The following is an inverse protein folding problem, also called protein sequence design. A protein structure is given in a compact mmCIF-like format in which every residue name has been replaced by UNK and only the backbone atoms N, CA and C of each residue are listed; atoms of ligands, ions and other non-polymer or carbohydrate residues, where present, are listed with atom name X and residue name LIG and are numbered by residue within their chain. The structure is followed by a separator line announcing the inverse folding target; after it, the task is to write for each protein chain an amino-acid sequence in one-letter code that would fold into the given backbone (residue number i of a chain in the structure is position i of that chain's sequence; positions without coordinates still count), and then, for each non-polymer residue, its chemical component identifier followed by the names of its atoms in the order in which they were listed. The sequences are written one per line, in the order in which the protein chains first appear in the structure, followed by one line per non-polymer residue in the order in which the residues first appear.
data_IF_122542473439
#
_entry.id   IF_122542473439
#
_cell.length_a   1.000
_cell.length_b   1.000
_cell.length_c   1.000
_cell.angle_alpha   90.00
_cell.angle_beta   90.00
_cell.angle_gamma   90.00
#
_symmetry.space_group_name_H-M   'P 1'
#
loop_
_entity.id
_entity.type
_entity.pdbx_description
1 polymer ?
#
# COMPACT_ATOMS: atom_id res chain seq x y z
N UNK A 1 46.09 2.29 -29.02
CA UNK A 1 45.52 3.34 -27.83
C UNK A 1 43.94 3.58 -27.66
N UNK A 2 43.45 3.67 -28.63
CA UNK A 2 41.70 3.82 -28.33
C UNK A 2 41.63 2.76 -27.30
N UNK A 3 41.71 1.18 -28.05
CA UNK A 3 41.19 0.07 -27.99
C UNK A 3 41.57 -0.16 -26.26
N UNK A 4 42.47 -0.29 -25.43
CA UNK A 4 42.64 0.34 -23.58
C UNK A 4 41.95 0.84 -23.17
N UNK A 5 41.94 2.36 -23.89
CA UNK A 5 40.58 3.35 -23.18
C UNK A 5 39.38 2.69 -22.81
N UNK A 6 38.70 1.67 -24.21
CA UNK A 6 37.64 1.67 -24.53
C UNK A 6 36.93 0.19 -23.35
N UNK A 7 38.04 -0.72 -23.31
CA UNK A 7 38.05 -1.83 -22.72
C UNK A 7 38.51 -1.39 -20.83
N UNK A 8 39.53 -0.46 -20.31
CA UNK A 8 39.11 0.05 -19.13
C UNK A 8 38.02 1.09 -18.32
N UNK A 9 36.98 1.27 -19.62
CA UNK A 9 35.57 2.46 -19.38
C UNK A 9 34.74 1.35 -19.30
N UNK A 10 34.73 0.12 -19.94
CA UNK A 10 33.47 -1.12 -19.83
C UNK A 10 33.87 -2.17 -18.80
N UNK A 11 35.33 -2.06 -18.32
CA UNK A 11 35.46 -3.08 -17.10
C UNK A 11 34.85 -2.13 -15.75
N UNK A 12 35.34 -0.80 -15.63
CA UNK A 12 35.31 -0.12 -14.64
C UNK A 12 33.60 0.48 -14.10
N UNK A 13 32.57 0.45 -15.51
CA UNK A 13 31.45 0.14 -15.28
C UNK A 13 30.69 -0.87 -15.48
N UNK A 14 31.07 -1.82 -15.27
CA UNK A 14 30.77 -3.52 -14.95
C UNK A 14 31.04 -3.52 -13.70
N UNK A 15 32.50 -2.89 -13.30
CA UNK A 15 32.68 -3.02 -11.59
C UNK A 15 31.86 -2.36 -10.91
N UNK A 16 31.26 -1.11 -11.34
CA UNK A 16 30.11 -0.24 -10.49
C UNK A 16 28.72 -1.05 -10.74
N UNK A 17 28.12 -1.71 -11.34
CA UNK A 17 27.62 -2.35 -12.02
C UNK A 17 27.29 -3.60 -10.75
N UNK A 18 28.48 -4.00 -10.98
CA UNK A 18 28.61 -5.68 -9.75
C UNK A 18 28.57 -4.95 -8.54
N UNK A 19 29.38 -3.62 -8.21
CA UNK A 19 28.81 -3.39 -6.76
C UNK A 19 27.97 -2.90 -6.41
N UNK A 20 27.06 -2.15 -6.79
CA UNK A 20 25.87 -1.90 -6.87
C UNK A 20 25.05 -2.61 -6.38
N UNK A 21 24.70 -4.29 -7.09
CA UNK A 21 24.09 -5.30 -7.24
C UNK A 21 24.60 -6.06 -5.90
N UNK A 22 25.82 -6.08 -5.30
CA UNK A 22 26.28 -6.68 -4.42
C UNK A 22 25.82 -5.70 -3.16
N UNK A 23 26.39 -4.70 -3.11
CA UNK A 23 25.89 -3.64 -2.31
C UNK A 23 24.31 -3.85 -1.54
N UNK A 24 23.61 -4.27 -2.29
CA UNK A 24 21.85 -4.45 -2.68
C UNK A 24 21.89 -5.39 -1.50
N UNK A 25 22.51 -5.96 -2.42
CA UNK A 25 21.97 -7.91 -1.84
C UNK A 25 22.41 -7.83 -0.13
N UNK A 26 23.84 -7.26 0.16
CA UNK A 26 23.90 -7.06 1.29
C UNK A 26 23.27 -6.43 2.28
N UNK A 27 22.74 -5.26 1.70
CA UNK A 27 21.42 -3.91 2.61
C UNK A 27 20.50 -5.32 2.72
N UNK A 28 19.52 -5.88 1.66
CA UNK A 28 18.87 -6.96 2.29
C UNK A 28 19.04 -7.96 2.66
N UNK A 29 19.99 -8.70 2.90
CA UNK A 29 20.71 -9.54 4.22
C UNK A 29 20.66 -9.47 5.52
N UNK A 30 21.19 -7.76 5.35
CA UNK A 30 21.08 -7.19 6.15
C UNK A 30 19.57 -6.09 7.55
N UNK A 31 18.62 -6.44 6.36
CA UNK A 31 17.35 -6.25 7.11
C UNK A 31 16.70 -7.23 7.16
N UNK A 32 16.74 -8.59 6.43
CA UNK A 32 16.64 -9.76 6.83
C UNK A 32 16.99 -9.92 7.97
N UNK A 33 18.48 -9.90 8.64
CA UNK A 33 18.74 -10.16 9.55
C UNK A 33 17.84 -9.89 11.04
N UNK A 34 18.20 -8.20 10.46
CA UNK A 34 17.48 -7.50 11.79
C UNK A 34 16.34 -7.41 12.17
N UNK A 35 15.42 -7.80 11.14
CA UNK A 35 14.06 -7.94 10.92
C UNK A 35 13.84 -9.57 12.13
N UNK A 36 14.43 -10.47 11.70
CA UNK A 36 14.51 -11.85 12.29
C UNK A 36 15.21 -11.72 14.12
N UNK A 37 16.36 -10.94 14.07
CA UNK A 37 16.44 -10.40 15.43
C UNK A 37 15.22 -9.63 15.89
N UNK A 38 14.94 -9.16 15.74
CA UNK A 38 13.39 -8.23 16.22
C UNK A 38 12.09 -9.03 16.10
N UNK A 39 11.92 -9.50 15.33
CA UNK A 39 10.62 -10.35 14.60
C UNK A 39 10.35 -11.39 16.52
N UNK A 40 10.88 -11.52 17.14
CA UNK A 40 10.97 -12.17 18.48
C UNK A 40 9.65 -11.27 19.30
N UNK A 41 9.48 -10.22 19.10
CA UNK A 41 9.02 -9.54 19.51
C UNK A 41 6.92 -9.04 19.01
N UNK A 42 6.83 -9.58 17.79
CA UNK A 42 6.04 -9.31 17.12
C UNK A 42 5.14 -11.26 17.23
N UNK A 43 3.52 -11.26 17.48
CA UNK A 43 3.01 -12.01 17.46
C UNK A 43 2.46 -11.56 16.47
N UNK A 44 2.36 -12.45 15.43
CA UNK A 44 1.25 -12.54 14.48
C UNK A 44 0.25 -13.98 14.09
N UNK A 45 -0.96 -13.49 14.21
CA UNK A 45 -2.30 -14.52 14.24
C UNK A 45 -3.03 -14.49 13.30
N UNK A 46 -3.12 -15.53 12.34
CA UNK A 46 -4.57 -15.10 11.02
C UNK A 46 -5.85 -15.60 11.81
N UNK A 47 -6.90 -14.81 11.94
CA UNK A 47 -8.28 -14.62 12.12
C UNK A 47 -9.10 -14.37 10.68
N UNK A 48 -9.78 -14.75 10.96
CA UNK A 48 -10.73 -14.49 9.24
C UNK A 48 -12.02 -13.29 9.72
N UNK A 49 -12.22 -12.82 10.54
CA UNK A 49 -13.62 -11.90 10.87
C UNK A 49 -13.09 -10.43 11.86
N UNK A 50 -11.68 -10.44 12.39
CA UNK A 50 -11.18 -9.17 12.44
C UNK A 50 -10.34 -9.04 12.53
N UNK A 51 -9.76 -7.87 12.65
CA UNK A 51 -8.26 -7.10 12.82
C UNK A 51 -8.46 -6.71 13.93
N UNK A 52 -7.31 -6.65 15.06
CA UNK A 52 -7.20 -6.66 16.41
C UNK A 52 -5.75 -6.25 16.36
N UNK A 53 -5.15 -5.49 17.46
CA UNK A 53 -4.07 -4.85 17.81
C UNK A 53 -4.11 -4.83 19.61
N UNK A 54 -3.11 -5.60 19.51
CA UNK A 54 -3.12 -6.08 21.21
C UNK A 54 -1.36 -5.50 21.57
N UNK A 55 -1.66 -3.88 22.24
CA UNK A 55 -0.34 -3.36 23.04
C UNK A 55 0.84 -3.38 21.67
N UNK A 56 0.25 -3.01 20.91
CA UNK A 56 1.29 -2.67 19.42
C UNK A 56 1.99 -1.41 19.64
N UNK A 57 3.48 -1.58 19.64
CA UNK A 57 4.65 -0.26 19.70
C UNK A 57 5.08 -0.46 18.10
N UNK A 58 4.95 0.93 17.78
CA UNK A 58 5.50 0.73 15.93
C UNK A 58 6.69 2.45 16.54
N UNK A 59 7.78 2.04 15.83
CA UNK A 59 8.70 2.66 15.97
C UNK A 59 9.58 3.00 14.44
N UNK A 60 10.05 4.27 14.37
CA UNK A 60 10.89 4.09 13.21
C UNK A 60 12.73 4.49 13.57
N UNK A 61 13.35 3.95 12.08
CA UNK A 61 14.78 4.78 12.95
C UNK A 61 15.01 6.06 13.27
N UNK A 62 15.48 6.38 14.25
CA UNK A 62 15.94 6.98 14.59
C UNK A 62 17.25 8.17 14.12
N UNK A 63 17.20 9.21 13.97
CA UNK A 63 18.37 9.89 13.17
C UNK A 63 19.53 10.43 14.26
N UNK A 64 19.50 9.80 16.13
CA UNK A 64 20.47 10.51 16.76
C UNK A 64 21.41 8.70 16.63
N UNK A 65 22.75 9.19 16.87
CA UNK A 65 23.26 8.23 16.97
C UNK A 65 23.59 7.41 18.20
N UNK A 66 22.72 8.14 19.19
CA UNK A 66 22.83 6.90 20.73
C UNK A 66 21.34 6.47 20.36
N UNK A 67 20.63 6.29 19.84
CA UNK A 67 19.18 5.56 19.46
C UNK A 67 19.00 5.38 18.39
N UNK A 68 18.90 4.09 18.06
CA UNK A 68 18.79 3.33 16.60
C UNK A 68 17.27 3.49 16.25
N UNK A 69 16.36 3.62 17.58
CA UNK A 69 14.80 3.51 16.88
C UNK A 69 13.94 5.01 17.66
N UNK A 70 12.93 5.31 17.27
CA UNK A 70 11.84 6.20 17.97
C UNK A 70 10.74 6.00 17.86
N UNK A 71 10.09 5.60 18.83
CA UNK A 71 8.58 5.18 19.08
C UNK A 71 7.63 6.30 18.90
N UNK A 72 6.95 6.07 17.36
CA UNK A 72 5.67 6.78 16.56
C UNK A 72 4.50 6.45 17.57
N UNK A 73 4.28 5.21 17.54
CA UNK A 73 2.80 4.74 18.03
C UNK A 73 3.17 4.08 19.48
N UNK A 74 2.50 4.21 20.33
CA UNK A 74 2.65 3.35 21.66
C UNK A 74 1.60 2.48 21.99
N UNK A 75 1.79 1.31 22.49
CA UNK A 75 0.76 0.38 23.31
C UNK A 75 -0.67 0.91 22.27
N UNK A 76 -0.87 0.65 21.22
CA UNK A 76 -1.41 0.71 20.57
C UNK A 76 -2.70 -0.18 20.50
N UNK A 77 -4.11 -0.57 20.96
CA UNK A 77 -4.59 -1.74 20.85
C UNK A 77 -6.61 -0.92 20.53
N UNK A 78 -6.97 -2.22 19.69
CA UNK A 78 -7.98 -1.93 18.82
C UNK A 78 -8.71 -3.10 18.17
N UNK A 79 -9.98 -3.14 17.86
CA UNK A 79 -10.48 -4.29 17.03
C UNK A 79 -11.38 -3.50 15.94
N UNK A 80 -11.50 -4.12 14.98
CA UNK A 80 -11.42 -4.18 13.69
C UNK A 80 -12.82 -5.05 13.21
N UNK A 81 -14.07 -5.25 13.32
CA UNK A 81 -15.03 -6.79 12.68
C UNK A 81 -14.88 -6.46 11.20
N UNK A 82 -15.09 -7.15 10.49
CA UNK A 82 -15.47 -7.57 9.11
C UNK A 82 -16.66 -6.86 8.74
N UNK A 83 -16.76 -6.49 7.67
CA UNK A 83 -18.19 -5.36 7.20
C UNK A 83 -17.96 -3.92 7.74
N UNK A 84 -16.74 -3.58 8.76
CA UNK A 84 -16.99 -2.13 9.08
C UNK A 84 -15.98 -1.73 8.41
N UNK A 85 -16.21 0.00 8.26
CA UNK A 85 -15.72 0.70 7.60
C UNK A 85 -15.24 1.75 8.77
N UNK A 86 -13.61 1.74 8.43
CA UNK A 86 -13.29 2.73 9.32
C UNK A 86 -12.16 3.64 8.95
N UNK A 87 -12.43 4.96 9.53
CA UNK A 87 -10.94 6.11 8.91
C UNK A 87 -10.37 6.00 9.99
N UNK A 88 -8.69 6.32 9.47
CA UNK A 88 -7.38 6.76 10.36
C UNK A 88 -7.35 8.18 10.11
N UNK A 89 -7.30 8.80 10.91
CA UNK A 89 -6.88 10.27 11.24
C UNK A 89 -6.37 10.84 11.98
N UNK A 90 -5.31 11.79 11.76
CA UNK A 90 -4.30 12.28 12.69
C UNK A 90 -3.35 13.59 11.60
N UNK A 91 -2.49 14.16 12.77
CA UNK A 91 -1.41 14.96 11.78
C UNK A 91 -0.67 14.21 11.03
N UNK A 92 0.04 14.94 10.04
CA UNK A 92 1.08 14.81 9.21
C UNK A 92 2.18 13.95 10.31
N UNK A 93 2.65 12.74 9.69
CA UNK A 93 3.97 12.14 10.04
C UNK A 93 3.45 11.76 11.94
N UNK A 94 1.88 11.59 12.29
CA UNK A 94 1.73 10.89 13.23
C UNK A 94 1.87 9.12 13.33
N UNK A 95 2.70 8.69 12.04
CA UNK A 95 2.70 7.19 12.32
C UNK A 95 1.65 6.67 11.43
N UNK A 96 0.58 7.03 10.61
CA UNK A 96 -0.93 6.18 10.20
C UNK A 96 -0.79 5.41 9.05
N UNK A 97 0.44 6.20 7.97
CA UNK A 97 1.00 5.19 7.07
C UNK A 97 1.92 4.00 7.10
N UNK A 98 2.44 4.44 8.24
CA UNK A 98 3.56 3.32 8.55
C UNK A 98 2.46 2.15 9.70
N UNK A 99 1.05 2.42 10.54
CA UNK A 99 0.37 1.20 10.94
C UNK A 99 -0.17 0.44 9.85
N UNK A 100 -0.46 1.21 8.55
CA UNK A 100 -1.05 0.25 7.29
C UNK A 100 0.16 -0.28 6.98
N UNK A 101 1.62 0.30 6.58
CA UNK A 101 3.01 -0.31 6.30
C UNK A 101 2.78 -1.75 7.58
N UNK A 102 2.72 -1.53 8.66
CA UNK A 102 2.82 -2.53 9.81
C UNK A 102 1.88 -3.45 9.39
N UNK A 103 0.50 -3.49 9.45
CA UNK A 103 -0.08 -4.25 8.60
C UNK A 103 -0.24 -5.06 7.80
N UNK A 104 0.59 -4.48 6.65
CA UNK A 104 0.91 -4.71 5.30
C UNK A 104 1.91 -5.91 5.29
N UNK A 105 2.62 -6.09 6.65
CA UNK A 105 4.10 -7.13 6.90
C UNK A 105 5.17 -5.95 6.66
N UNK A 106 5.37 -4.69 5.37
CA UNK A 106 6.53 -4.07 5.09
C UNK A 106 7.32 -3.36 6.19
N UNK A 107 6.53 -3.91 7.34
CA UNK A 107 7.25 -2.73 8.38
C UNK A 107 8.00 -3.51 9.58
N UNK A 108 9.61 -3.68 9.47
CA UNK A 108 10.28 -4.37 11.11
C UNK A 108 9.95 -3.57 12.32
N UNK A 109 10.05 -2.24 12.30
CA UNK A 109 10.31 -2.03 13.90
C UNK A 109 8.85 -2.00 14.45
N UNK A 110 8.55 -3.27 14.58
CA UNK A 110 7.18 -3.27 15.55
C UNK A 110 7.40 -4.42 16.54
N UNK A 111 6.55 -4.53 17.72
CA UNK A 111 6.08 -5.35 18.93
C UNK A 111 4.81 -5.23 19.01
N UNK A 112 4.47 -6.21 19.90
CA UNK A 112 3.23 -6.62 20.47
C UNK A 112 2.18 -8.12 19.92
N UNK A 113 0.81 -7.72 19.70
CA UNK A 113 0.75 -8.87 18.71
C UNK A 113 -0.70 -8.53 18.23
N UNK A 114 -0.56 -8.76 17.00
CA UNK A 114 -1.56 -8.65 15.56
C UNK A 114 -2.22 -9.50 15.38
N UNK A 115 -3.67 -9.65 15.37
CA UNK A 115 -4.98 -11.06 14.43
C UNK A 115 -5.27 -9.94 13.61
N UNK A 116 -5.20 -11.01 12.53
CA UNK A 116 -5.86 -10.35 10.94
C UNK A 116 -5.73 -11.17 10.25
N UNK A 117 -6.69 -10.95 9.09
CA UNK A 117 -7.13 -11.86 7.89
C UNK A 117 -5.87 -12.41 7.18
N UNK A 118 -6.28 -13.37 6.22
CA UNK A 118 -4.90 -13.91 5.79
C UNK A 118 -4.53 -13.12 4.44
N UNK A 119 -3.59 -12.87 4.30
CA UNK A 119 -2.94 -12.16 3.03
C UNK A 119 -4.08 -12.41 1.66
N UNK A 120 -4.12 -13.28 1.70
CA UNK A 120 -5.35 -13.31 0.28
C UNK A 120 -6.31 -12.63 0.32
N UNK A 121 -7.12 -12.46 1.44
CA UNK A 121 -8.23 -11.71 1.46
C UNK A 121 -7.95 -10.29 1.64
N UNK A 122 -6.64 -9.82 2.23
CA UNK A 122 -6.89 -8.18 1.78
C UNK A 122 -5.88 -7.82 0.77
N UNK A 123 -6.14 -6.21 0.39
CA UNK A 123 -5.76 -5.86 -0.01
C UNK A 123 -5.48 -4.25 -0.07
N UNK A 124 -4.17 -3.38 -0.18
CA UNK A 124 -3.00 -2.63 0.33
C UNK A 124 -3.26 -1.91 -1.22
N UNK A 125 -3.86 -0.63 -0.96
CA UNK A 125 -3.85 0.68 -1.94
C UNK A 125 -3.08 1.18 -1.45
N UNK A 126 -1.94 2.22 -1.97
CA UNK A 126 -1.23 2.96 -1.53
C UNK A 126 -1.58 4.38 -2.14
N UNK A 127 -0.81 5.38 -1.74
CA UNK A 127 -1.52 6.88 -2.21
C UNK A 127 -0.83 6.84 -3.99
N UNK A 128 0.68 6.42 -3.66
CA UNK A 128 0.79 5.66 -5.61
C UNK A 128 1.27 4.51 -5.82
N UNK A 129 0.01 4.15 -6.68
CA UNK A 129 0.01 2.91 -6.93
C UNK A 129 1.31 2.19 -7.75
N UNK A 130 1.59 1.39 -7.52
CA UNK A 130 2.54 0.54 -8.97
C UNK A 130 1.82 0.23 -10.06
N UNK A 131 2.17 0.89 -10.89
CA UNK A 131 2.00 0.44 -12.26
C UNK A 131 2.39 -0.24 -13.29
N UNK A 132 2.89 -1.51 -13.38
CA UNK A 132 3.44 -2.29 -14.13
C UNK A 132 4.07 -2.11 -15.74
N UNK A 133 4.79 -1.99 -16.57
CA UNK A 133 4.87 -1.95 -17.92
C UNK A 133 4.00 -3.34 -18.46
N UNK A 134 3.56 -2.52 -19.64
CA UNK A 134 2.33 -4.05 -20.45
C UNK A 134 1.19 -3.01 -21.22
N UNK A 135 0.55 -3.62 -21.38
CA UNK A 135 -1.38 -3.80 -21.75
C UNK A 135 -1.83 -3.13 -20.89
N UNK A 136 -2.77 -2.07 -21.62
CA UNK A 136 -3.92 -1.95 -20.57
C UNK A 136 -4.76 -2.80 -19.83
N UNK A 137 -4.63 -3.50 -20.15
CA UNK A 137 -5.21 -4.75 -19.65
C UNK A 137 -4.55 -5.44 -18.43
N UNK A 138 -3.27 -5.98 -18.70
CA UNK A 138 -2.38 -6.21 -17.83
C UNK A 138 -2.49 -5.71 -16.44
N UNK A 139 -2.32 -4.05 -17.25
CA UNK A 139 -2.28 -3.08 -15.68
C UNK A 139 -3.03 -3.31 -15.32
N UNK A 140 -4.41 -2.91 -15.81
CA UNK A 140 -5.31 -2.98 -15.08
C UNK A 140 -6.00 -4.10 -14.26
N UNK A 141 -5.35 -4.80 -14.66
CA UNK A 141 -5.45 -6.56 -13.70
C UNK A 141 -4.27 -6.81 -12.80
N UNK A 142 -3.47 -6.45 -12.82
CA UNK A 142 -1.99 -6.53 -11.78
C UNK A 142 -2.38 -6.60 -10.13
N UNK A 143 -2.16 -7.92 -9.47
CA UNK A 143 -1.25 -8.60 -9.49
C UNK A 143 -2.14 -9.73 -10.08
N UNK A 144 -3.13 -9.81 -10.62
CA UNK A 144 -3.71 -11.18 -10.95
C UNK A 144 -3.25 -11.56 -12.66
N UNK A 145 -3.55 -12.62 -13.04
CA UNK A 145 -3.37 -12.98 -14.25
C UNK A 145 -4.63 -11.70 -15.40
N UNK A 146 -4.18 -11.22 -16.85
CA UNK A 146 -5.54 -10.28 -17.40
C UNK A 146 -6.66 -10.56 -17.46
N UNK A 147 -7.40 -9.76 -16.95
CA UNK A 147 -8.57 -10.30 -16.98
C UNK A 147 -9.48 -9.98 -18.16
N UNK A 148 -10.56 -10.99 -18.81
CA UNK A 148 -11.20 -10.74 -20.31
C UNK A 148 -12.14 -9.36 -20.11
N UNK A 149 -12.08 -9.31 -21.41
CA UNK A 149 -12.25 -7.49 -22.20
C UNK A 149 -13.72 -7.31 -21.04
N UNK A 150 -14.55 -8.41 -21.82
CA UNK A 150 -15.88 -8.30 -20.84
C UNK A 150 -16.62 -7.32 -19.77
N UNK A 151 -15.22 -8.50 -18.98
CA UNK A 151 -15.21 -8.01 -17.53
C UNK A 151 -14.40 -6.67 -17.33
N UNK A 152 -13.47 -6.52 -18.27
CA UNK A 152 -12.78 -5.62 -17.55
C UNK A 152 -13.11 -3.51 -17.93
N UNK A 153 -13.80 -4.08 -19.58
CA UNK A 153 -14.11 -2.64 -19.87
C UNK A 153 -15.31 -1.75 -19.34
N UNK A 154 -16.29 -2.87 -18.47
CA UNK A 154 -17.31 -2.03 -17.63
C UNK A 154 -16.62 -1.21 -16.55
N UNK A 155 -15.34 -2.04 -15.83
CA UNK A 155 -14.61 -1.37 -14.80
C UNK A 155 -14.22 -0.30 -15.11
N UNK A 156 -13.50 -0.59 -16.14
CA UNK A 156 -12.81 1.01 -17.15
C UNK A 156 -13.77 2.06 -17.27
N UNK A 157 -14.80 1.57 -17.58
CA UNK A 157 -16.16 2.96 -17.99
C UNK A 157 -16.63 3.76 -16.65
N UNK A 158 -16.71 2.89 -15.18
CA UNK A 158 -17.35 3.04 -14.24
C UNK A 158 -16.59 3.82 -13.39
N UNK A 159 -15.05 3.70 -13.57
CA UNK A 159 -13.60 4.03 -12.73
C UNK A 159 -13.31 5.64 -13.31
N UNK A 160 -13.58 5.88 -14.77
CA UNK A 160 -13.77 6.74 -15.70
C UNK A 160 -12.39 7.00 -16.15
N UNK A 161 -12.06 6.09 -16.90
CA UNK A 161 -10.84 5.34 -17.46
C UNK A 161 -11.25 5.02 -19.35
N UNK A 162 -12.28 4.67 -19.48
CA UNK A 162 -12.44 4.37 -20.70
C UNK A 162 -11.28 4.42 -22.13
N UNK A 163 -11.10 5.66 -21.99
CA UNK A 163 -10.03 5.60 -22.55
C UNK A 163 -8.60 5.04 -22.86
N UNK A 164 -8.59 4.05 -21.80
CA UNK A 164 -7.56 2.94 -21.76
C UNK A 164 -7.80 1.81 -22.65
N UNK A 165 -9.67 1.76 -23.05
CA UNK A 165 -9.83 0.74 -23.90
C UNK A 165 -9.58 1.04 -25.30
N UNK A 166 -9.15 2.09 -25.71
CA UNK A 166 -9.06 2.61 -27.15
C UNK A 166 -7.61 2.18 -27.35
N UNK A 167 -6.98 2.25 -26.78
CA UNK A 167 -5.15 2.05 -26.79
C UNK A 167 -5.01 0.91 -27.10
N UNK A 168 -4.03 -0.01 -28.16
CA UNK A 168 -4.14 -1.22 -28.52
C UNK A 168 -3.35 -1.64 -27.40
N UNK A 169 -3.10 -2.86 -27.86
CA UNK A 169 -2.18 -4.32 -27.15
C UNK A 169 -1.31 -3.78 -27.12
N UNK A 170 -0.01 -2.31 -27.14
CA UNK A 170 0.99 -1.72 -27.28
C UNK A 170 1.68 -1.75 -25.79
N UNK A 171 2.85 -2.44 -25.29
CA UNK A 171 3.43 -2.45 -24.03
C UNK A 171 4.02 -0.78 -23.85
N UNK A 172 3.59 -0.42 -22.49
CA UNK A 172 3.84 1.11 -22.54
C UNK A 172 3.82 1.47 -20.77
N UNK A 173 4.74 2.45 -20.56
CA UNK A 173 5.06 2.29 -18.88
C UNK A 173 3.92 3.50 -19.11
N UNK A 174 2.59 3.52 -18.35
CA UNK A 174 1.49 3.67 -18.02
C UNK A 174 1.89 4.56 -16.67
N UNK A 175 2.80 4.33 -16.51
CA UNK A 175 3.32 5.23 -14.78
C UNK A 175 3.50 6.68 -15.17
N UNK A 176 4.02 6.40 -16.33
CA UNK A 176 4.62 7.87 -17.19
C UNK A 176 3.97 8.59 -18.00
N UNK A 177 2.54 7.82 -18.08
CA UNK A 177 1.07 7.95 -19.30
C UNK A 177 -0.03 9.18 -18.29
N UNK A 178 -0.23 8.01 -17.47
CA UNK A 178 -1.01 8.20 -16.35
C UNK A 178 -0.69 9.44 -15.44
N UNK A 179 -1.79 10.11 -15.14
CA UNK A 179 -1.70 10.97 -13.79
C UNK A 179 -2.07 10.41 -12.98
N UNK A 180 -1.48 11.04 -11.68
CA UNK A 180 -1.96 10.27 -10.55
C UNK A 180 -3.49 10.09 -10.08
N UNK A 181 -4.04 10.70 -10.28
CA UNK A 181 -5.31 10.70 -10.03
C UNK A 181 -6.10 9.29 -11.21
N UNK A 182 -5.84 9.35 -12.47
CA UNK A 182 -5.72 7.82 -13.09
C UNK A 182 -5.25 6.92 -12.80
N UNK A 183 -4.06 7.02 -12.12
CA UNK A 183 -3.36 5.57 -11.36
C UNK A 183 -3.77 5.01 -10.64
N UNK A 184 -4.29 6.05 -9.26
CA UNK A 184 -5.33 5.91 -8.44
C UNK A 184 -6.58 5.41 -8.75
N UNK A 185 -7.31 5.42 -9.56
CA UNK A 185 -8.59 5.01 -10.60
C UNK A 185 -8.26 3.74 -10.83
N UNK A 186 -7.31 3.41 -11.15
CA UNK A 186 -6.76 1.98 -12.01
C UNK A 186 -6.61 1.00 -10.38
N UNK A 187 -5.96 1.74 -9.70
CA UNK A 187 -6.14 1.07 -8.19
C UNK A 187 -7.45 0.68 -8.10
N UNK A 188 -8.88 1.08 -8.15
CA UNK A 188 -9.94 1.28 -8.07
C UNK A 188 -10.84 -0.28 -8.76
N UNK A 189 -10.16 0.16 -10.35
CA UNK A 189 -10.69 -1.11 -11.15
C UNK A 189 -9.64 -2.37 -10.10
N UNK A 190 -8.92 -2.49 -9.86
CA UNK A 190 -7.90 -3.83 -9.35
C UNK A 190 -8.85 -4.35 -8.17
N UNK A 191 -9.63 -3.28 -7.47
CA UNK A 191 -10.43 -3.98 -5.97
C UNK A 191 -11.60 -4.20 -6.61
N UNK A 192 -12.30 -3.53 -7.49
CA UNK A 192 -13.61 -4.20 -7.92
C UNK A 192 -13.27 -5.20 -9.07
N UNK A 193 -12.12 -5.33 -9.51
CA UNK A 193 -11.82 -6.90 -9.85
C UNK A 193 -11.85 -8.07 -9.19
N UNK A 194 -11.00 -7.66 -8.24
CA UNK A 194 -10.33 -8.83 -7.16
C UNK A 194 -12.01 -8.97 -6.15
N UNK A 195 -12.08 -7.94 -5.67
CA UNK A 195 -13.49 -7.96 -4.36
C UNK A 195 -13.08 -8.47 -3.06
N UNK A 196 -11.48 -7.57 -2.91
CA UNK A 196 -10.98 -8.34 -1.56
C UNK A 196 -11.71 -7.89 -0.14
N UNK A 197 -12.36 -9.23 0.92
CA UNK A 197 -13.16 -8.73 1.86
C UNK A 197 -12.29 -7.55 2.48
N UNK A 198 -11.06 -7.58 2.81
CA UNK A 198 -10.22 -6.56 3.52
C UNK A 198 -9.45 -5.27 2.68
N UNK A 199 -9.95 -4.16 2.59
CA UNK A 199 -9.56 -2.89 1.81
C UNK A 199 -8.63 -1.81 2.83
N UNK A 200 -7.48 -1.66 2.75
CA UNK A 200 -6.65 -0.78 3.12
C UNK A 200 -6.53 0.35 2.19
N UNK A 201 -6.38 1.58 2.29
CA UNK A 201 -6.60 3.16 1.73
C UNK A 201 -5.23 3.83 2.17
N UNK A 202 -4.18 3.87 1.68
CA UNK A 202 -3.31 4.85 2.34
C UNK A 202 -3.52 6.28 0.51
N UNK A 203 -4.63 7.40 1.43
CA UNK A 203 -4.74 8.54 0.93
C UNK A 203 -5.03 8.15 -0.70
N UNK A 204 -5.47 7.02 -1.01
CA UNK A 204 -5.94 6.80 -2.50
C UNK A 204 -6.55 7.45 -3.23
N UNK A 205 -7.10 8.21 -2.30
CA UNK A 205 -7.91 9.19 -3.44
C UNK A 205 -7.49 10.30 -3.62
N UNK A 206 -6.23 10.48 -3.27
CA UNK A 206 -5.79 12.55 -2.42
C UNK A 206 -5.84 12.89 -4.13
N UNK A 207 -5.56 12.71 -5.08
CA UNK A 207 -5.40 13.10 -6.43
C UNK A 207 -6.39 13.12 -7.45
N UNK A 208 -7.74 12.62 -6.58
CA UNK A 208 -8.84 12.88 -7.24
C UNK A 208 -9.67 14.11 -6.89
N UNK A 209 -10.86 14.63 -7.55
CA UNK A 209 -11.48 15.94 -6.94
C UNK A 209 -12.82 14.48 -6.36
N UNK A 210 -13.56 15.80 -5.66
CA UNK A 210 -14.59 15.30 -5.01
C UNK A 210 -15.56 14.24 -5.34
N UNK A 211 -16.07 14.99 -6.59
CA UNK A 211 -17.60 14.02 -7.32
C UNK A 211 -16.70 12.71 -7.38
N UNK A 212 -15.21 12.51 -8.12
CA UNK A 212 -14.63 11.20 -8.68
C UNK A 212 -14.63 10.49 -7.17
N UNK A 213 -13.99 11.11 -6.02
CA UNK A 213 -13.97 10.60 -4.85
C UNK A 213 -15.28 10.11 -4.10
N UNK A 214 -16.02 10.69 -4.29
CA UNK A 214 -17.53 10.27 -3.65
C UNK A 214 -18.01 9.31 -4.38
N UNK A 215 -17.67 8.86 -5.90
CA UNK A 215 -18.09 8.18 -6.77
C UNK A 215 -17.69 6.62 -6.53
N UNK A 216 -15.96 6.65 -5.77
CA UNK A 216 -15.31 5.54 -5.67
C UNK A 216 -15.82 5.08 -4.58
N UNK A 217 -15.88 5.77 -3.17
CA UNK A 217 -16.39 5.42 -2.05
C UNK A 217 -17.77 4.76 -1.99
N UNK A 218 -18.65 5.24 -2.69
CA UNK A 218 -20.13 4.65 -3.19
C UNK A 218 -19.79 3.14 -3.83
N UNK A 219 -19.22 3.46 -4.75
CA UNK A 219 -19.07 1.94 -5.23
C UNK A 219 -18.21 0.90 -4.50
N UNK A 220 -17.44 1.35 -3.13
CA UNK A 220 -16.43 0.55 -2.36
C UNK A 220 -17.37 0.09 -1.16
N UNK A 221 -18.15 0.71 -0.92
CA UNK A 221 -18.66 0.41 0.42
C UNK A 221 -20.33 -0.59 -0.13
N UNK A 222 -20.32 0.05 -1.69
CA UNK A 222 -21.66 -1.11 -1.97
C UNK A 222 -21.05 -2.80 -2.25
N UNK A 223 -19.82 -3.26 -1.83
CA UNK A 223 -18.82 -4.56 -2.33
C UNK A 223 -19.62 -5.03 -1.05
N UNK A 224 -20.16 -6.30 -1.10
CA UNK A 224 -20.65 -6.83 0.40
C UNK A 224 -20.44 -7.51 1.06
N UNK A 225 -20.13 -7.29 1.96
CA UNK A 225 -19.21 -8.19 3.25
C UNK A 225 -17.94 -7.84 3.14
N UNK A 226 -17.33 -6.38 2.62
CA UNK A 226 -16.17 -5.91 2.68
C UNK A 226 -15.63 -4.61 3.78
N UNK A 227 -14.84 -5.17 4.37
CA UNK A 227 -14.22 -3.97 5.17
C UNK A 227 -13.02 -3.03 5.03
N UNK A 228 -13.21 -1.97 5.29
CA UNK A 228 -12.50 -0.75 4.30
C UNK A 228 -12.14 0.02 5.51
N UNK A 229 -10.75 0.44 5.78
CA UNK A 229 -9.80 0.85 6.49
C UNK A 229 -9.32 2.16 5.74
N UNK A 230 -9.48 3.25 5.81
CA UNK A 230 -8.99 4.92 5.04
C UNK A 230 -7.70 5.07 5.93
N UNK A 231 -7.12 6.29 4.95
CA UNK A 231 -5.98 7.41 5.65
C UNK A 231 -6.85 8.37 5.07
N UNK A 232 -7.42 9.47 5.04
CA UNK A 232 -7.66 10.63 4.66
C UNK A 232 -7.78 11.71 5.37
N UNK A 233 -7.51 12.90 4.56
CA UNK A 233 -7.38 14.16 5.62
C UNK A 233 -9.16 14.89 5.54
N UNK A 234 -9.53 14.69 4.25
CA UNK A 234 -11.07 15.19 3.82
C UNK A 234 -12.30 15.08 5.00
N UNK A 235 -12.70 16.22 4.92
CA UNK A 235 -14.03 15.62 6.11
C UNK A 235 -15.35 14.84 5.03
N UNK A 236 -15.20 14.92 3.88
CA UNK A 236 -16.06 14.31 2.60
C UNK A 236 -15.96 12.81 3.14
N UNK A 237 -14.87 12.29 3.55
CA UNK A 237 -14.80 11.15 3.37
C UNK A 237 -15.68 10.53 5.18
N UNK A 238 -15.77 11.55 5.79
CA UNK A 238 -16.39 10.70 7.25
C UNK A 238 -17.69 9.71 6.88
N UNK A 239 -18.22 10.33 6.34
CA UNK A 239 -19.75 10.09 5.92
C UNK A 239 -20.04 8.59 5.63
N UNK A 240 -18.94 8.14 4.89
CA UNK A 240 -18.37 6.68 3.99
C UNK A 240 -18.30 5.54 5.08
N UNK A 241 -17.64 6.26 6.15
CA UNK A 241 -17.04 5.59 7.53
C UNK A 241 -17.99 5.23 8.69
N UNK A 242 -17.93 4.25 9.50
CA UNK A 242 -18.86 3.89 10.59
C UNK A 242 -18.30 4.05 11.95
N UNK A 243 -17.07 4.63 11.80
CA UNK A 243 -15.70 4.66 13.08
C UNK A 243 -14.67 5.73 12.67
N UNK A 244 -14.17 6.64 13.26
CA UNK A 244 -13.23 7.15 13.30
C UNK A 244 -11.92 6.64 14.73
N UNK A 245 -11.04 6.23 14.02
CA UNK A 245 -10.05 5.97 14.54
C UNK A 245 -8.92 7.53 14.72
N UNK A 246 -7.92 7.60 15.82
CA UNK A 246 -7.75 8.55 15.82
C UNK A 246 -5.99 8.51 16.23
N UNK A 247 -4.55 9.00 15.49
CA UNK A 247 -3.38 9.15 16.35
C UNK A 247 -2.84 10.45 16.98
N UNK A 248 -2.98 10.42 18.19
CA UNK A 248 -3.22 11.54 18.92
C UNK A 248 -1.78 11.34 20.14
N UNK A 249 -0.50 12.02 19.39
CA UNK A 249 0.88 12.38 20.83
C UNK A 249 1.06 10.47 21.18
N UNK A 250 1.07 9.65 19.74
CA UNK A 250 1.77 8.67 19.45
C UNK A 250 0.25 7.23 20.27
N UNK A 251 -0.36 8.31 20.48
CA UNK A 251 -1.55 6.96 21.07
C UNK A 251 -2.39 6.75 19.85
N UNK A 252 -3.18 5.37 19.60
CA UNK A 252 -4.60 5.28 19.04
C UNK A 252 -5.48 5.41 19.52
N UNK A 253 -6.65 5.86 19.18
CA UNK A 253 -8.18 6.62 20.09
C UNK A 253 -9.06 6.35 19.50
N UNK A 254 -9.97 5.80 19.59
CA UNK A 254 -11.47 5.74 19.11
C UNK A 254 -12.25 4.19 19.48
#
# INVERSE_FOLDING_TARGET
MSYFVDVYASLAEWQSCAERLLSFDRHIAAIEKETEEKSGSLVREETPDKLRLTDVTISVPAMDENKRTREIISSASCSIKSGEHVILKGPSGSGKSTLLRTLAGFWPYVKGHISMPAPSEMMFIPQRPYIPMGTSAEAASYPLETADKEILSPLLVECGLSHLMEKPDTEVDWSHILSLGEQQKLAFVRVFLRKPKWIFLDEATSAMDEETEEKMYRLLTALPGTTVISIGHRSTLDKWHDRVLRIENGKLIG
#
